data_IF_144974849478
#
_entry.id   IF_144974849478
#
_cell.length_a   1.000
_cell.length_b   1.000
_cell.length_c   1.000
_cell.angle_alpha   90.00
_cell.angle_beta   90.00
_cell.angle_gamma   90.00
#
_symmetry.space_group_name_H-M   'P 1'
#
loop_
_entity.id
_entity.type
_entity.pdbx_description
1 polymer ?
#
# COMPACT_ATOMS: atom_id res chain seq x y z
N UNK A 1 20.27 -12.40 -9.07
CA UNK A 1 21.34 -12.53 -10.24
C UNK A 1 20.03 -12.83 -11.26
N UNK A 2 19.35 -13.91 -11.28
CA UNK A 2 18.70 -14.73 -12.14
C UNK A 2 17.22 -13.38 -12.45
N UNK A 3 17.04 -13.06 -11.52
CA UNK A 3 15.49 -11.86 -11.82
C UNK A 3 16.33 -10.72 -12.05
N UNK A 4 17.29 -10.54 -11.84
CA UNK A 4 17.89 -9.24 -12.75
C UNK A 4 18.25 -9.29 -14.28
N UNK A 5 18.61 -10.24 -14.34
CA UNK A 5 18.69 -10.96 -15.95
C UNK A 5 17.31 -10.58 -16.57
N UNK A 6 16.30 -11.63 -15.79
CA UNK A 6 15.09 -11.57 -16.40
C UNK A 6 14.57 -10.17 -16.37
N UNK A 7 14.85 -9.66 -15.43
CA UNK A 7 13.95 -8.15 -15.44
C UNK A 7 14.69 -6.84 -16.64
N UNK A 8 16.18 -7.41 -17.42
CA UNK A 8 16.88 -6.52 -17.88
C UNK A 8 15.96 -7.13 -19.25
N UNK A 9 15.86 -8.37 -19.63
CA UNK A 9 15.25 -8.80 -20.72
C UNK A 9 13.36 -8.02 -21.04
N UNK A 10 12.86 -7.72 -19.60
CA UNK A 10 11.58 -7.71 -19.52
C UNK A 10 11.65 -6.09 -18.42
N UNK A 11 12.11 -5.58 -19.23
CA UNK A 11 12.43 -4.17 -18.49
C UNK A 11 11.37 -3.17 -18.22
N UNK A 12 10.19 -3.45 -18.28
CA UNK A 12 8.99 -2.79 -18.77
C UNK A 12 7.34 -3.76 -18.29
N UNK A 13 8.41 -4.78 -17.72
CA UNK A 13 7.22 -6.14 -16.89
C UNK A 13 6.98 -5.59 -15.45
N UNK A 14 5.53 -5.04 -15.26
CA UNK A 14 4.95 -4.14 -14.05
C UNK A 14 4.86 -5.19 -13.01
N UNK A 15 4.50 -6.56 -13.43
CA UNK A 15 4.29 -7.75 -12.49
C UNK A 15 5.51 -7.91 -11.96
N UNK A 16 6.76 -8.44 -13.15
CA UNK A 16 8.02 -8.53 -12.33
C UNK A 16 8.20 -7.75 -11.42
N UNK A 17 8.45 -6.17 -11.38
CA UNK A 17 8.76 -5.46 -10.45
C UNK A 17 8.00 -5.53 -8.98
N UNK A 18 6.75 -6.03 -9.76
CA UNK A 18 6.36 -6.17 -7.99
C UNK A 18 6.28 -7.20 -7.49
N UNK A 19 6.43 -8.38 -7.93
CA UNK A 19 7.35 -9.79 -7.06
C UNK A 19 8.70 -9.37 -6.52
N UNK A 20 9.73 -8.52 -7.78
CA UNK A 20 10.39 -8.11 -6.56
C UNK A 20 10.90 -7.33 -5.72
N UNK A 21 9.39 -6.51 -5.26
CA UNK A 21 9.34 -5.60 -4.72
C UNK A 21 8.84 -6.44 -3.51
N UNK A 22 8.05 -7.56 -3.43
CA UNK A 22 7.55 -8.38 -2.39
C UNK A 22 8.70 -9.35 -1.81
N UNK A 23 9.62 -9.52 -2.42
CA UNK A 23 10.65 -10.41 -2.29
C UNK A 23 11.52 -9.15 -1.06
N UNK A 24 11.75 -8.13 -1.62
CA UNK A 24 12.12 -7.05 -0.32
C UNK A 24 11.43 -6.89 0.50
N UNK A 25 10.28 -6.66 0.11
CA UNK A 25 9.44 -6.48 1.82
C UNK A 25 9.36 -7.28 2.60
N UNK A 26 9.25 -8.86 2.36
CA UNK A 26 10.01 -10.22 3.17
C UNK A 26 11.18 -9.78 3.68
N UNK A 27 11.97 -8.78 3.24
CA UNK A 27 13.20 -9.33 3.44
C UNK A 27 13.32 -7.86 4.38
N UNK A 28 12.65 -7.31 4.48
CA UNK A 28 12.66 -5.76 5.44
C UNK A 28 13.25 -4.86 4.77
N UNK A 29 13.41 -5.07 3.85
CA UNK A 29 13.99 -4.01 2.86
C UNK A 29 13.13 -2.95 1.96
N UNK A 30 12.35 -1.64 2.85
CA UNK A 30 11.71 -1.36 2.32
C UNK A 30 12.00 -0.39 1.43
N UNK A 31 13.50 0.44 1.47
CA UNK A 31 13.61 0.80 0.49
C UNK A 31 13.96 0.73 -0.76
N UNK A 32 14.04 -0.23 -0.97
CA UNK A 32 14.25 -0.98 -2.20
C UNK A 32 13.22 -1.46 -2.65
N UNK A 33 12.28 -2.26 -1.78
CA UNK A 33 10.80 -2.96 -2.11
C UNK A 33 10.21 -1.49 -2.72
N UNK A 34 10.54 -0.11 -2.40
CA UNK A 34 9.67 1.06 -2.58
C UNK A 34 10.13 1.33 -4.12
N UNK A 35 11.43 1.20 -4.10
CA UNK A 35 11.86 1.64 -5.88
C UNK A 35 11.29 0.55 -6.46
N UNK A 36 10.82 -0.97 -6.21
CA UNK A 36 10.53 -1.73 -7.33
C UNK A 36 9.22 -1.62 -7.82
N UNK A 37 8.37 -1.33 -6.17
CA UNK A 37 6.70 -0.80 -6.36
C UNK A 37 6.51 0.25 -7.35
N UNK A 38 7.55 1.29 -7.46
CA UNK A 38 7.46 2.77 -7.77
C UNK A 38 7.50 2.48 -9.68
N UNK A 39 8.32 1.41 -9.52
CA UNK A 39 8.64 0.77 -11.28
C UNK A 39 7.79 0.09 -11.72
N UNK A 40 7.01 -0.87 -10.77
CA UNK A 40 5.48 -1.38 -11.60
C UNK A 40 4.84 -0.67 -11.62
N UNK A 41 4.38 0.65 -10.64
CA UNK A 41 3.50 1.37 -11.44
C UNK A 41 3.98 2.57 -12.15
N UNK A 42 5.05 2.54 -12.78
CA UNK A 42 4.99 3.40 -13.48
C UNK A 42 4.58 2.83 -15.28
N UNK A 43 5.74 1.66 -15.07
CA UNK A 43 5.47 0.38 -15.90
C UNK A 43 4.23 -0.06 -16.05
N UNK A 44 2.77 0.38 -15.37
CA UNK A 44 1.84 -0.58 -15.45
C UNK A 44 1.10 1.20 -16.32
N UNK A 45 1.32 2.21 -15.90
CA UNK A 45 0.42 3.72 -16.23
C UNK A 45 1.46 3.73 -17.47
N UNK A 46 2.40 3.44 -18.10
CA UNK A 46 2.88 3.07 -19.78
C UNK A 46 2.25 2.22 -20.36
N UNK A 47 1.84 1.40 -20.14
CA UNK A 47 1.53 0.19 -20.32
C UNK A 47 -0.08 0.47 -20.83
N UNK A 48 -0.59 1.37 -20.07
CA UNK A 48 -2.10 1.80 -20.01
C UNK A 48 -2.76 0.72 -19.65
N UNK A 49 -2.23 0.24 -18.23
CA UNK A 49 -2.61 -0.80 -17.40
C UNK A 49 -3.28 -0.41 -16.29
N UNK A 50 -5.01 -0.76 -16.18
CA UNK A 50 -5.68 -0.37 -14.94
C UNK A 50 -6.09 -1.75 -14.49
N UNK A 51 -5.50 -2.73 -14.21
CA UNK A 51 -6.11 -4.27 -13.75
C UNK A 51 -5.87 -4.35 -12.48
N UNK A 52 -6.60 -5.39 -11.80
CA UNK A 52 -6.86 -6.17 -10.79
C UNK A 52 -5.90 -5.66 -9.62
N UNK A 53 -4.74 -6.10 -9.91
CA UNK A 53 -3.35 -6.32 -9.71
C UNK A 53 -2.52 -4.89 -9.21
N UNK A 54 -2.90 -4.29 -9.63
CA UNK A 54 -2.23 -2.71 -9.58
C UNK A 54 -2.39 -2.00 -8.03
N UNK A 55 -3.79 -2.28 -7.88
CA UNK A 55 -4.38 -1.76 -6.50
C UNK A 55 -2.83 -2.37 -5.43
N UNK A 56 -2.37 -3.75 -5.54
CA UNK A 56 -1.69 -4.16 -4.80
C UNK A 56 -0.41 -3.93 -4.80
N UNK A 57 0.20 -2.69 -6.07
CA UNK A 57 1.47 -1.80 -6.28
C UNK A 57 1.80 -1.11 -5.27
N UNK A 58 0.35 -0.09 -5.22
CA UNK A 58 -0.10 1.46 -4.14
C UNK A 58 -0.09 0.18 -2.75
N UNK A 59 -0.62 -0.34 -2.56
CA UNK A 59 -1.12 -0.89 -1.31
C UNK A 59 0.01 -1.35 -0.60
N UNK A 60 1.36 -1.78 -1.41
CA UNK A 60 1.93 -2.55 -1.07
C UNK A 60 3.09 -2.01 -0.73
N UNK A 61 3.60 -0.87 -1.63
CA UNK A 61 4.19 0.34 -1.37
C UNK A 61 3.52 1.55 -0.74
N UNK A 62 2.41 1.74 -0.41
CA UNK A 62 1.86 2.58 1.10
C UNK A 62 2.43 1.45 2.19
N UNK A 63 2.22 0.33 2.26
CA UNK A 63 2.42 -0.35 3.50
C UNK A 63 4.16 -0.15 3.93
N UNK A 64 5.02 -0.24 2.96
CA UNK A 64 6.78 0.40 3.00
C UNK A 64 6.52 1.04 3.52
N UNK A 65 5.84 2.59 2.94
CA UNK A 65 6.13 3.85 3.73
C UNK A 65 5.19 3.77 4.97
N UNK A 66 4.80 2.77 5.71
CA UNK A 66 4.49 3.12 6.80
C UNK A 66 5.51 2.86 7.90
N UNK A 67 5.68 1.51 6.85
CA UNK A 67 6.83 1.02 8.11
C UNK A 67 8.08 1.56 8.24
N UNK A 68 8.56 2.62 7.32
CA UNK A 68 9.47 3.64 7.44
C UNK A 68 9.20 4.86 7.82
N UNK A 69 7.72 4.89 8.44
CA UNK A 69 7.04 5.66 9.16
C UNK A 69 7.11 7.08 8.60
N UNK A 70 7.14 6.95 6.95
CA UNK A 70 6.75 7.94 6.50
C UNK A 70 5.37 8.12 5.95
N UNK A 71 4.10 8.48 7.31
CA UNK A 71 2.73 8.46 6.84
C UNK A 71 2.61 9.34 5.93
N UNK A 72 3.29 10.53 5.65
CA UNK A 72 1.98 11.23 4.59
C UNK A 72 2.35 10.89 2.97
N UNK A 73 3.34 10.06 3.13
CA UNK A 73 3.47 9.37 1.93
C UNK A 73 2.61 8.25 1.41
N UNK A 74 2.44 7.45 2.80
CA UNK A 74 1.93 6.21 2.87
C UNK A 74 -0.08 6.65 1.77
N UNK A 75 -0.26 7.27 2.66
CA UNK A 75 -2.09 8.03 2.60
C UNK A 75 -2.24 8.29 1.16
N UNK A 76 -1.37 9.11 0.08
CA UNK A 76 -1.90 9.00 -1.24
C UNK A 76 -1.88 7.88 -2.04
N UNK A 77 -0.66 6.70 -1.70
CA UNK A 77 -0.63 5.44 -1.83
C UNK A 77 -1.75 4.30 -1.41
N UNK A 78 -2.32 4.38 -0.18
CA UNK A 78 -3.79 3.53 0.42
C UNK A 78 -5.10 4.62 -0.90
N UNK A 79 -4.92 5.83 -0.60
CA UNK A 79 -5.89 6.43 -1.22
C UNK A 79 -6.15 5.79 -2.61
N UNK A 80 -5.35 6.01 -3.60
CA UNK A 80 -5.32 5.47 -4.58
C UNK A 80 -5.71 3.87 -4.90
N UNK A 81 -5.14 3.08 -3.78
CA UNK A 81 -5.24 1.53 -3.88
C UNK A 81 -6.86 1.74 -3.57
N UNK A 82 -7.86 2.24 -2.57
CA UNK A 82 -8.74 2.28 -2.65
C UNK A 82 -10.11 2.20 -3.72
N UNK A 83 -9.26 3.52 -4.34
CA UNK A 83 -10.10 3.82 -5.65
C UNK A 83 -9.75 2.58 -6.80
N UNK A 84 -9.24 1.40 -6.65
CA UNK A 84 -9.41 0.24 -7.50
C UNK A 84 -10.04 -0.47 -6.44
N UNK A 85 -10.03 -0.90 -5.48
CA UNK A 85 -10.10 -1.87 -4.46
C UNK A 85 -11.19 -1.61 -3.42
N UNK A 86 -12.06 -0.80 -3.79
CA UNK A 86 -12.65 -0.07 -2.74
C UNK A 86 -13.36 -0.89 -1.17
N UNK A 87 -13.68 -1.91 -1.53
CA UNK A 87 -14.39 -2.59 -0.51
C UNK A 87 -13.07 -3.07 0.56
N UNK A 88 -11.82 -2.82 0.84
CA UNK A 88 -10.91 -3.55 1.03
C UNK A 88 -10.49 -2.74 2.17
N UNK A 89 -11.19 -3.72 3.30
CA UNK A 89 -10.44 -3.16 4.78
C UNK A 89 -9.54 -3.08 5.80
N UNK A 90 -8.74 -3.74 5.10
CA UNK A 90 -6.84 -3.53 5.55
C UNK A 90 -6.68 -2.66 5.07
N UNK A 91 -6.71 -1.95 3.71
CA UNK A 91 -6.59 -0.68 3.11
C UNK A 91 -6.62 0.79 4.21
N UNK A 92 -8.19 0.90 4.60
CA UNK A 92 -8.67 1.77 5.59
C UNK A 92 -8.01 0.97 6.77
N UNK A 93 -7.34 0.26 7.59
CA UNK A 93 -7.24 0.24 8.20
C UNK A 93 -6.08 0.71 8.80
N UNK A 94 -5.38 0.66 7.69
CA UNK A 94 -3.98 0.77 7.84
C UNK A 94 -3.41 2.42 7.27
N UNK A 95 -4.44 3.02 6.47
CA UNK A 95 -4.77 4.44 5.86
C UNK A 95 -5.18 5.41 7.25
N UNK A 96 -6.34 4.47 8.45
CA UNK A 96 -6.16 5.04 9.61
C UNK A 96 -5.14 5.07 10.42
N UNK A 97 -4.15 3.95 10.27
CA UNK A 97 -2.80 4.46 11.40
C UNK A 97 -1.86 5.58 10.92
N UNK A 98 -1.97 5.77 8.99
CA UNK A 98 -0.77 6.92 8.57
C UNK A 98 -2.15 8.35 8.85
N UNK A 99 -3.29 8.31 9.11
CA UNK A 99 -3.74 9.46 9.47
C UNK A 99 -3.47 10.05 11.01
N UNK A 100 -3.93 8.92 11.63
CA UNK A 100 -3.64 9.32 13.42
C UNK A 100 -1.94 9.68 13.61
N UNK A 101 -1.27 8.75 12.95
CA UNK A 101 0.09 9.74 13.19
C UNK A 101 0.51 10.64 12.59
N UNK A 102 -0.04 11.52 11.52
CA UNK A 102 0.13 12.71 10.93
C UNK A 102 -0.95 13.70 11.72
N UNK A 103 -1.66 13.40 12.85
CA UNK A 103 -2.35 14.32 13.80
C UNK A 103 -3.81 14.19 13.31
N UNK A 104 -4.41 13.60 12.04
CA UNK A 104 -5.42 13.61 11.63
C UNK A 104 -6.41 12.60 12.25
N UNK A 105 -6.76 12.74 13.45
CA UNK A 105 -7.82 11.75 14.33
C UNK A 105 -8.93 11.75 13.45
N UNK A 106 -9.93 12.45 13.09
CA UNK A 106 -10.75 12.54 12.70
C UNK A 106 -10.89 11.86 11.26
N UNK A 107 -10.40 12.22 10.36
CA UNK A 107 -10.01 11.26 9.60
C UNK A 107 -9.76 9.56 10.01
N UNK A 108 -8.81 9.45 10.85
CA UNK A 108 -8.37 7.69 11.40
C UNK A 108 -9.81 7.44 12.02
N UNK A 109 -10.30 8.02 12.91
CA UNK A 109 -11.86 7.26 13.17
C UNK A 109 -12.57 6.80 11.71
N UNK A 110 -12.81 7.82 10.67
CA UNK A 110 -13.74 7.39 10.04
C UNK A 110 -12.98 5.83 9.56
N UNK A 111 -11.97 6.21 8.89
CA UNK A 111 -11.07 4.76 8.27
C UNK A 111 -11.30 3.47 8.96
N UNK A 112 -11.03 3.23 10.59
CA UNK A 112 -10.99 2.96 11.10
C UNK A 112 -12.28 2.59 11.57
N UNK A 113 -13.89 3.08 11.51
CA UNK A 113 -15.24 2.50 11.40
C UNK A 113 -15.69 1.97 10.01
N UNK A 114 -15.11 2.80 9.14
CA UNK A 114 -15.13 1.49 7.57
C UNK A 114 -14.64 0.40 7.88
N UNK A 115 -13.16 0.25 8.13
CA UNK A 115 -12.55 -1.02 8.24
C UNK A 115 -13.24 -2.29 9.50
N UNK A 116 -13.63 -1.82 10.35
CA UNK A 116 -14.62 -2.27 11.15
C UNK A 116 -15.88 -2.90 10.31
N UNK A 117 -16.61 -1.82 9.67
CA UNK A 117 -18.24 -2.16 8.81
C UNK A 117 -17.49 -3.15 7.90
N UNK A 118 -16.32 -3.55 7.49
CA UNK A 118 -16.14 -4.50 6.28
C UNK A 118 -15.04 -5.62 7.06
N UNK A 119 -15.28 -5.97 8.15
CA UNK A 119 -14.82 -7.06 9.06
C UNK A 119 -13.72 -7.13 9.39
N UNK A 120 -13.15 -5.65 9.70
CA UNK A 120 -11.71 -5.96 10.39
C UNK A 120 -11.51 -5.69 12.41
N UNK A 121 -11.46 -6.51 12.71
CA UNK A 121 -12.05 -6.20 14.22
C UNK A 121 -10.67 -5.74 14.88
N UNK A 122 -9.69 -5.59 14.50
CA UNK A 122 -8.19 -5.24 14.66
C UNK A 122 -8.57 -4.07 15.39
N UNK A 123 -9.19 -3.60 14.29
CA UNK A 123 -9.62 -1.47 14.62
C UNK A 123 -10.33 -0.98 15.79
N UNK A 124 -10.93 -2.36 16.63
CA UNK A 124 -11.61 -2.21 17.57
C UNK A 124 -10.96 -1.13 18.78
N UNK A 125 -9.91 -1.65 19.32
CA UNK A 125 -8.92 -1.10 20.36
C UNK A 125 -9.08 0.19 20.13
N UNK A 126 -8.43 0.79 18.58
CA UNK A 126 -7.91 1.70 18.29
C UNK A 126 -9.52 2.69 18.55
N UNK A 127 -10.55 2.15 17.79
CA UNK A 127 -11.77 3.17 18.05
C UNK A 127 -12.59 3.22 19.18
N UNK A 128 -12.29 2.34 19.92
CA UNK A 128 -12.16 2.57 21.56
C UNK A 128 -11.45 3.28 22.24
N UNK A 129 -10.34 3.61 22.15
CA UNK A 129 -9.80 4.78 22.41
C UNK A 129 -9.22 5.59 22.15
N UNK A 130 -9.24 5.90 21.09
CA UNK A 130 -9.27 7.30 20.54
C UNK A 130 -10.28 7.79 19.61
N UNK A 131 -11.73 7.25 19.39
CA UNK A 131 -12.72 7.74 18.73
C UNK A 131 -14.00 7.85 19.30
N UNK A 132 -14.15 8.76 20.38
CA UNK A 132 -15.15 9.28 21.07
C UNK A 132 -15.98 9.99 20.63
#
# INVERSE_FOLDING_TARGET
>A
EFLVKGKGIFEEDDELCYYMGNIYQNQQNYAAAIKEYSLAIQYAKKNGEEYELVYAYYLNRGNCYLKQREFAKAIPDYTYSLKLNKDNGAIYANRGIAYFSTGKRKEACADWRKAKSLGVTSVNAYINRYCR
#
